data_IF_507882510834
#
_entry.id   IF_507882510834
#
_cell.length_a   1.000
_cell.length_b   1.000
_cell.length_c   1.000
_cell.angle_alpha   90.00
_cell.angle_beta   90.00
_cell.angle_gamma   90.00
#
_symmetry.space_group_name_H-M   'P 1'
#
loop_
_entity.id
_entity.type
_entity.pdbx_description
1 polymer ?
#
# COMPACT_ATOMS: atom_id res chain seq x y z
N UNK A 1 -1.27 15.95 -14.37
CA UNK A 1 -1.50 14.91 -14.53
C UNK A 1 -1.50 14.30 -12.77
N UNK A 2 -0.20 14.70 -12.48
CA UNK A 2 -0.09 14.10 -10.65
C UNK A 2 -0.99 14.02 -9.88
N UNK A 3 -2.01 15.00 -9.82
CA UNK A 3 -2.69 15.61 -9.05
C UNK A 3 -4.01 14.79 -9.50
N UNK A 4 -4.50 14.58 -10.70
CA UNK A 4 -6.02 13.57 -10.83
C UNK A 4 -5.79 12.36 -10.50
N UNK A 5 -4.53 11.96 -10.38
CA UNK A 5 -4.58 10.42 -10.08
C UNK A 5 -4.04 10.39 -8.28
N UNK A 6 -3.68 11.13 -7.43
CA UNK A 6 -3.65 11.46 -5.90
C UNK A 6 -5.50 11.74 -5.86
N UNK A 7 -6.07 12.23 -6.37
CA UNK A 7 -7.55 12.55 -6.44
C UNK A 7 -7.88 11.35 -6.91
N UNK A 8 -8.23 10.59 -8.25
CA UNK A 8 -8.13 8.94 -7.74
C UNK A 8 -8.14 7.81 -7.18
N UNK A 9 -6.80 8.36 -5.93
CA UNK A 9 -6.54 7.51 -4.73
C UNK A 9 -6.58 7.53 -3.65
N UNK A 10 -7.05 9.31 -3.27
CA UNK A 10 -8.36 9.45 -2.41
C UNK A 10 -9.70 8.89 -2.48
N UNK A 11 -10.16 8.68 -4.00
CA UNK A 11 -11.38 8.46 -3.75
C UNK A 11 -11.74 6.79 -3.77
N UNK A 12 -10.57 6.25 -4.21
CA UNK A 12 -10.38 4.64 -4.17
C UNK A 12 -9.93 4.20 -2.78
N UNK A 13 -9.21 5.26 -2.09
CA UNK A 13 -8.86 4.57 -0.50
C UNK A 13 -10.21 4.69 0.30
N UNK A 14 -10.98 5.85 0.08
CA UNK A 14 -12.60 6.19 0.80
C UNK A 14 -13.43 5.02 0.79
N UNK A 15 -13.50 4.15 -0.62
CA UNK A 15 -14.53 3.29 -0.61
C UNK A 15 -13.62 1.58 0.05
N UNK A 16 -12.34 1.67 0.17
CA UNK A 16 -12.27 1.06 1.09
C UNK A 16 -12.38 0.17 2.41
N UNK A 17 -11.40 -0.04 3.15
CA UNK A 17 -11.88 -0.32 4.65
C UNK A 17 -10.54 0.22 5.82
N UNK A 18 -9.85 1.04 4.54
CA UNK A 18 -8.84 1.87 5.66
C UNK A 18 -9.84 3.12 6.48
N UNK A 19 -9.24 3.14 7.47
CA UNK A 19 -9.84 4.26 8.21
C UNK A 19 -9.31 5.83 8.02
N UNK A 20 -9.73 6.81 8.19
CA UNK A 20 -9.28 8.03 8.00
C UNK A 20 -7.78 8.63 8.22
N UNK A 21 -7.28 7.91 9.77
CA UNK A 21 -5.46 8.26 9.59
C UNK A 21 -5.22 7.47 9.03
N UNK A 22 -5.46 6.22 8.35
CA UNK A 22 -4.69 5.14 7.31
C UNK A 22 -4.44 5.78 6.19
N UNK A 23 -5.68 6.33 5.79
CA UNK A 23 -6.11 6.79 4.05
C UNK A 23 -4.67 7.85 4.27
N UNK A 24 -4.80 9.03 5.10
CA UNK A 24 -3.62 10.27 5.03
C UNK A 24 -2.42 9.94 5.10
N UNK A 25 -1.89 8.41 5.80
CA UNK A 25 -1.25 8.21 5.97
C UNK A 25 -0.14 7.38 4.33
N UNK A 26 -1.32 7.06 3.66
CA UNK A 26 -1.31 6.52 2.87
C UNK A 26 -0.70 7.20 1.75
N UNK A 27 -1.58 8.23 1.39
CA UNK A 27 -1.88 9.07 0.91
C UNK A 27 0.06 10.16 0.79
N UNK A 28 -0.03 10.30 1.95
CA UNK A 28 1.25 11.48 2.26
C UNK A 28 2.26 10.51 1.43
N UNK A 29 2.31 9.37 1.71
CA UNK A 29 3.35 8.11 1.74
C UNK A 29 3.83 8.25 -0.29
N UNK A 30 2.65 7.55 -0.69
CA UNK A 30 2.63 7.33 -1.79
C UNK A 30 2.15 8.47 -3.04
N UNK A 31 2.62 9.48 -2.57
CA UNK A 31 2.37 11.28 -3.49
C UNK A 31 3.57 11.31 -4.16
N UNK A 32 4.50 10.53 -3.55
CA UNK A 32 5.52 10.91 -3.96
C UNK A 32 6.75 9.48 -5.10
N UNK A 33 5.46 8.58 -5.28
CA UNK A 33 5.84 7.31 -6.18
C UNK A 33 6.11 8.46 -8.09
N UNK A 34 6.51 7.91 -8.69
CA UNK A 34 6.00 8.09 -10.15
C UNK A 34 4.52 8.13 -10.45
N UNK A 35 4.06 8.51 -12.06
CA UNK A 35 2.96 8.83 -11.90
C UNK A 35 2.78 7.09 -12.98
N UNK A 36 3.50 6.21 -13.32
CA UNK A 36 3.23 5.32 -13.40
C UNK A 36 2.72 4.40 -12.43
N UNK A 37 3.94 4.24 -11.73
CA UNK A 37 3.85 3.43 -10.68
C UNK A 37 2.44 3.49 -9.70
N UNK A 38 2.12 5.04 -9.13
CA UNK A 38 0.93 5.27 -8.68
C UNK A 38 -0.14 4.73 -9.29
N UNK A 39 -0.38 5.18 -10.95
CA UNK A 39 -1.35 4.56 -11.43
C UNK A 39 -1.62 3.30 -11.45
N UNK A 40 -0.73 2.29 -11.48
CA UNK A 40 -0.65 0.82 -11.25
C UNK A 40 -1.02 0.41 -9.48
N UNK A 41 -0.54 1.05 -8.32
CA UNK A 41 -2.03 1.07 -7.07
C UNK A 41 -3.05 1.45 -7.19
N UNK A 42 -3.46 2.51 -8.02
CA UNK A 42 -4.53 3.17 -8.31
C UNK A 42 -5.64 2.20 -9.27
N UNK A 43 -5.38 1.48 -9.72
CA UNK A 43 -6.19 0.72 -10.89
C UNK A 43 -6.27 -0.43 -9.95
N UNK A 44 -4.86 -1.24 -9.27
CA UNK A 44 -4.95 -2.64 -8.52
C UNK A 44 -6.04 -2.49 -7.09
N UNK A 45 -6.67 -0.54 -6.45
CA UNK A 45 -7.30 -0.82 -5.34
C UNK A 45 -9.07 -0.52 -5.76
N UNK A 46 -8.66 -0.09 -7.14
CA UNK A 46 -9.90 0.25 -7.99
C UNK A 46 -10.71 -1.26 -8.69
N UNK A 47 -9.87 -1.91 -8.72
CA UNK A 47 -10.38 -3.39 -9.02
C UNK A 47 -10.82 -4.58 -7.43
N UNK A 48 -9.94 -4.29 -6.50
CA UNK A 48 -10.30 -4.56 -5.51
C UNK A 48 -9.88 -3.39 -4.26
N UNK A 49 -10.82 -3.52 -3.76
CA UNK A 49 -10.88 -2.30 -3.03
C UNK A 49 -9.94 -3.01 -1.39
N UNK A 50 -9.91 -4.65 -1.19
CA UNK A 50 -9.31 -4.90 -0.08
C UNK A 50 -7.83 -5.23 -0.48
N UNK A 51 -7.42 -4.73 -1.32
CA UNK A 51 -5.75 -4.10 -2.05
C UNK A 51 -5.22 -3.05 -1.13
N UNK A 52 -6.29 -2.24 -1.04
CA UNK A 52 -5.46 -0.46 0.15
C UNK A 52 -4.97 -1.59 1.06
N UNK A 53 -6.27 -1.90 2.05
CA UNK A 53 -5.58 -2.68 3.10
C UNK A 53 -3.93 -3.87 3.34
N UNK A 54 -3.88 -4.48 2.25
CA UNK A 54 -3.17 -5.61 2.32
C UNK A 54 -1.77 -4.96 1.94
N UNK A 55 -1.98 -3.55 0.99
CA UNK A 55 -0.84 -2.76 0.70
C UNK A 55 -0.71 -1.98 2.19
N UNK A 56 -1.35 -1.62 2.68
CA UNK A 56 -1.02 -0.83 3.71
C UNK A 56 -0.03 -1.18 5.24
N UNK A 57 -1.10 -2.45 5.38
CA UNK A 57 -0.40 -3.47 6.28
C UNK A 57 0.91 -4.16 5.97
N UNK A 58 1.25 -4.56 4.52
CA UNK A 58 2.21 -4.83 4.18
C UNK A 58 3.19 -4.01 4.40
N UNK A 59 2.99 -2.30 4.43
CA UNK A 59 4.06 -1.08 4.36
C UNK A 59 4.10 -0.93 6.12
N UNK A 60 3.21 -1.24 6.67
CA UNK A 60 3.89 -0.75 7.75
C UNK A 60 4.26 -1.80 8.87
N UNK A 61 3.93 -3.25 8.55
CA UNK A 61 5.31 -4.34 8.68
C UNK A 61 6.42 -3.98 9.07
N UNK A 62 6.76 -3.68 6.96
CA UNK A 62 7.94 -3.39 6.70
C UNK A 62 8.96 -2.43 7.20
N UNK A 63 8.09 -1.06 7.35
CA UNK A 63 8.32 0.17 8.14
C UNK A 63 8.61 0.05 9.68
N UNK A 64 7.71 -1.30 10.35
CA UNK A 64 8.45 -1.40 11.89
C UNK A 64 9.22 -1.99 11.58
N UNK A 65 9.98 -3.05 11.20
CA UNK A 65 11.13 -4.27 11.00
C UNK A 65 12.10 -3.16 10.54
N UNK A 66 11.97 -2.43 10.05
CA UNK A 66 12.77 -1.36 9.09
C UNK A 66 13.67 -0.23 10.46
N UNK A 67 12.53 0.26 11.17
CA UNK A 67 12.59 1.10 12.37
C UNK A 67 13.22 0.37 13.60
N UNK A 68 12.69 -0.44 13.81
CA UNK A 68 13.63 -1.67 14.74
C UNK A 68 14.63 -2.38 14.54
N UNK A 69 15.54 -1.98 12.90
CA UNK A 69 16.71 -2.70 12.51
C UNK A 69 16.99 -4.02 12.61
N UNK A 70 15.13 -4.69 12.49
CA UNK A 70 15.04 -6.11 12.69
C UNK A 70 14.99 -7.30 11.07
N UNK A 71 15.77 -7.44 10.86
CA UNK A 71 16.09 -8.08 9.74
C UNK A 71 15.48 -9.58 9.45
N UNK A 72 15.29 -10.08 10.70
CA UNK A 72 14.41 -11.42 10.94
C UNK A 72 12.71 -11.14 10.20
N UNK A 73 12.21 -10.27 11.07
CA UNK A 73 11.27 -9.81 10.79
C UNK A 73 10.64 -9.16 9.35
N UNK A 74 11.96 -8.51 8.67
CA UNK A 74 11.85 -8.60 7.40
C UNK A 74 11.95 -9.48 6.41
N UNK A 75 12.37 -10.40 6.60
CA UNK A 75 12.68 -11.67 5.91
C UNK A 75 11.67 -12.30 6.13
N UNK A 76 10.78 -12.26 6.96
CA UNK A 76 9.66 -13.20 7.20
C UNK A 76 8.25 -12.28 6.73
N UNK A 77 8.44 -11.16 6.86
CA UNK A 77 7.64 -10.53 6.03
C UNK A 77 7.37 -10.27 4.35
N UNK A 78 8.70 -10.44 3.94
CA UNK A 78 9.14 -10.76 2.37
C UNK A 78 8.69 -12.31 1.89
N UNK A 79 9.04 -13.30 2.84
CA UNK A 79 8.63 -14.70 2.54
C UNK A 79 7.09 -14.91 2.65
N UNK A 80 6.35 -14.14 3.41
CA UNK A 80 4.83 -14.43 3.51
C UNK A 80 4.54 -13.82 2.38
N UNK A 81 4.72 -12.37 1.58
CA UNK A 81 4.88 -12.16 0.32
C UNK A 81 4.42 -13.22 -0.56
N UNK A 82 5.62 -13.51 -0.66
CA UNK A 82 6.43 -14.51 -2.02
C UNK A 82 5.04 -15.97 -1.42
N UNK A 83 4.65 -16.17 -0.55
CA UNK A 83 4.25 -17.54 -0.37
C UNK A 83 2.36 -16.62 -0.53
N UNK A 84 2.01 -15.66 -0.35
CA UNK A 84 0.87 -15.55 -0.94
C UNK A 84 0.40 -15.69 -2.38
N UNK A 85 1.68 -14.66 -3.04
CA UNK A 85 1.85 -14.65 -4.79
C UNK A 85 1.86 -16.15 -5.58
N UNK A 86 2.41 -17.55 -4.40
CA UNK A 86 2.39 -17.93 -5.01
C UNK A 86 1.36 -19.44 -5.36
N UNK A 87 0.22 -18.82 -4.41
CA UNK A 87 -1.06 -19.28 -4.10
C UNK A 87 -1.91 -18.85 -5.09
N UNK A 88 -1.88 -18.31 -6.44
CA UNK A 88 -2.70 -17.36 -7.14
C UNK A 88 -1.88 -18.71 -8.28
#
# INVERSE_FOLDING_TARGET
>A
MTNTLLENLSHALKESSLSPEEQEVFIDKFRFLPSDALKIIVEEIQEDSSSAKLLYDNYQQKRSALKGRDSESWNDIISAEIEELEKV
#
